data_IF_771452474028
#
_entry.id   IF_771452474028
#
_cell.length_a   1.000
_cell.length_b   1.000
_cell.length_c   1.000
_cell.angle_alpha   90.00
_cell.angle_beta   90.00
_cell.angle_gamma   90.00
#
_symmetry.space_group_name_H-M   'P 1'
#
loop_
_entity.id
_entity.type
_entity.pdbx_description
1 polymer ?
#
# COMPACT_ATOMS: atom_id res chain seq x y z
N UNK A 1 -2.33 -15.20 -6.24
CA UNK A 1 -1.16 -14.99 -6.37
C UNK A 1 -0.60 -14.96 -7.88
N UNK A 2 -0.21 -13.75 -8.08
CA UNK A 2 0.04 -13.42 -9.61
C UNK A 2 2.17 -13.52 -9.20
N UNK A 3 2.30 -13.67 -10.46
CA UNK A 3 4.06 -13.61 -10.16
C UNK A 3 4.45 -12.17 -10.15
N UNK A 4 3.92 -11.48 -11.20
CA UNK A 4 4.11 -10.36 -11.03
C UNK A 4 4.14 -9.22 -10.02
N UNK A 5 3.39 -10.01 -9.25
CA UNK A 5 3.27 -8.91 -7.50
C UNK A 5 4.92 -9.81 -6.99
N UNK A 6 4.61 -10.67 -6.62
CA UNK A 6 6.51 -11.18 -6.89
C UNK A 6 7.45 -10.52 -6.82
N UNK A 7 7.47 -10.50 -8.58
CA UNK A 7 8.50 -9.61 -8.77
C UNK A 7 8.42 -8.14 -8.63
N UNK A 8 7.37 -7.16 -8.59
CA UNK A 8 7.15 -5.88 -8.40
C UNK A 8 7.80 -5.71 -6.92
N UNK A 9 7.13 -6.40 -5.58
CA UNK A 9 7.20 -6.38 -3.98
C UNK A 9 8.95 -7.07 -4.21
N UNK A 10 9.16 -8.28 -4.54
CA UNK A 10 10.51 -8.62 -4.53
C UNK A 10 11.69 -7.57 -4.81
N UNK A 11 11.52 -6.52 -5.53
CA UNK A 11 12.37 -5.62 -6.05
C UNK A 11 12.15 -4.43 -5.28
N UNK A 12 11.21 -4.45 -4.67
CA UNK A 12 10.58 -3.17 -3.76
C UNK A 12 11.56 -3.43 -2.07
N UNK A 13 11.39 -4.78 -1.73
CA UNK A 13 12.06 -5.65 -0.71
C UNK A 13 13.59 -5.46 -0.38
N UNK A 14 14.21 -5.52 -1.72
CA UNK A 14 15.57 -5.11 -2.10
C UNK A 14 15.85 -3.50 -1.74
N UNK A 15 14.79 -2.49 -2.12
CA UNK A 15 15.15 -1.14 -1.52
C UNK A 15 14.83 -1.07 -0.15
N UNK A 16 13.89 -1.30 0.46
CA UNK A 16 13.35 -1.11 1.29
C UNK A 16 13.52 -2.35 2.81
N UNK A 17 13.95 -3.34 2.43
CA UNK A 17 14.54 -4.16 3.30
C UNK A 17 13.24 -5.16 3.68
N UNK A 18 13.73 -6.60 3.47
CA UNK A 18 13.02 -7.56 4.30
C UNK A 18 12.49 -7.46 5.65
N UNK A 19 10.87 -7.72 6.05
CA UNK A 19 10.41 -7.68 7.30
C UNK A 19 11.26 -8.92 7.74
N UNK A 20 11.25 -8.86 9.63
CA UNK A 20 11.48 -10.61 10.18
C UNK A 20 10.23 -10.68 10.51
N UNK A 21 10.19 -12.08 10.69
CA UNK A 21 9.21 -12.45 11.73
C UNK A 21 9.04 -12.00 13.40
N UNK A 22 9.75 -11.81 13.58
CA UNK A 22 10.32 -11.06 15.17
C UNK A 22 9.75 -9.60 15.50
N UNK A 23 9.06 -9.09 14.24
CA UNK A 23 8.68 -7.60 14.14
C UNK A 23 6.87 -7.55 14.00
N UNK A 24 6.84 -8.86 14.13
CA UNK A 24 4.93 -9.22 14.21
C UNK A 24 4.47 -10.47 15.39
N UNK A 25 5.09 -9.95 16.61
CA UNK A 25 5.08 -10.79 17.59
C UNK A 25 3.05 -11.37 17.63
N UNK A 26 2.66 -12.82 18.04
CA UNK A 26 1.11 -13.06 18.37
C UNK A 26 0.21 -13.30 17.00
N UNK A 27 1.00 -13.39 15.55
CA UNK A 27 0.10 -13.70 14.86
C UNK A 27 0.91 -14.44 14.21
N UNK A 28 -0.10 -16.05 13.41
CA UNK A 28 0.06 -17.20 12.49
C UNK A 28 0.48 -16.30 11.22
N UNK A 29 2.16 -15.53 10.51
CA UNK A 29 2.21 -14.70 9.83
C UNK A 29 2.91 -16.21 8.27
N UNK A 30 3.00 -16.98 8.80
CA UNK A 30 3.75 -18.13 7.62
C UNK A 30 3.46 -18.48 6.72
N UNK A 31 2.73 -18.37 6.34
CA UNK A 31 2.44 -18.32 4.63
C UNK A 31 2.71 -16.65 4.03
N UNK A 32 2.48 -16.30 4.69
CA UNK A 32 2.82 -14.76 4.22
C UNK A 32 4.52 -14.94 4.52
N UNK A 33 5.18 -14.71 5.17
CA UNK A 33 5.97 -14.72 5.36
C UNK A 33 7.14 -15.92 4.59
N UNK A 34 6.20 -17.12 4.35
CA UNK A 34 6.93 -17.46 2.84
C UNK A 34 6.88 -17.24 1.63
N UNK A 35 5.98 -16.55 1.59
CA UNK A 35 5.71 -15.62 0.13
C UNK A 35 6.60 -14.27 -0.05
N UNK A 36 7.01 -13.30 1.18
CA UNK A 36 7.64 -12.33 1.30
C UNK A 36 9.40 -12.77 1.32
N UNK A 37 9.42 -14.18 1.95
CA UNK A 37 10.77 -14.57 1.12
C UNK A 37 11.15 -15.37 -0.15
N UNK A 38 10.25 -15.98 -0.65
CA UNK A 38 9.97 -15.99 -2.23
C UNK A 38 10.59 -14.56 -3.20
N UNK A 39 9.26 -13.86 -2.87
CA UNK A 39 9.69 -12.53 -3.45
C UNK A 39 10.68 -11.75 -3.45
N UNK A 40 11.75 -11.95 -2.18
CA UNK A 40 12.82 -11.61 -2.07
C UNK A 40 13.64 -12.04 -3.04
N UNK A 41 13.67 -13.62 -3.06
CA UNK A 41 14.71 -14.27 -3.82
C UNK A 41 14.56 -13.77 -5.50
N UNK A 42 13.26 -13.77 -5.99
CA UNK A 42 12.42 -13.31 -7.22
C UNK A 42 13.55 -12.08 -7.03
N UNK A 43 12.91 -10.95 -6.44
CA UNK A 43 13.60 -9.61 -6.55
C UNK A 43 15.32 -9.49 -6.81
N UNK A 44 15.57 -10.04 -6.15
CA UNK A 44 17.36 -10.50 -5.97
C UNK A 44 17.84 -11.37 -7.33
N UNK A 45 17.41 -12.11 -7.70
CA UNK A 45 17.34 -12.44 -9.00
C UNK A 45 17.62 -11.59 -10.21
N UNK A 46 15.94 -11.29 -10.43
CA UNK A 46 15.89 -10.14 -11.71
C UNK A 46 17.07 -8.63 -11.46
N UNK A 47 17.11 -8.35 -10.12
CA UNK A 47 17.83 -7.58 -9.57
C UNK A 47 19.79 -7.78 -10.39
N UNK A 48 19.95 -8.76 -10.25
CA UNK A 48 21.21 -9.49 -10.29
C UNK A 48 21.41 -9.88 -12.00
N UNK A 49 20.22 -9.79 -12.52
CA UNK A 49 20.37 -10.41 -13.79
C UNK A 49 20.06 -8.97 -14.75
N UNK A 50 20.09 -7.57 -14.38
CA UNK A 50 20.23 -6.09 -14.69
C UNK A 50 20.63 -5.33 -14.28
N UNK A 51 22.32 -4.87 -14.83
CA UNK A 51 23.13 -3.76 -14.17
C UNK A 51 22.57 -2.12 -14.20
N UNK A 52 21.32 -2.31 -14.80
CA UNK A 52 20.70 -0.80 -14.60
C UNK A 52 19.86 -1.08 -13.07
N UNK A 53 18.93 -1.89 -13.15
CA UNK A 53 18.21 -2.40 -11.81
C UNK A 53 18.59 -2.32 -10.70
N UNK A 54 20.01 -3.27 -10.95
CA UNK A 54 21.18 -3.29 -9.32
C UNK A 54 21.17 -1.93 -9.06
N UNK A 55 21.80 -0.76 -9.78
CA UNK A 55 22.10 0.73 -9.60
C UNK A 55 21.48 1.26 -9.13
N UNK A 56 20.02 1.09 -9.86
CA UNK A 56 18.73 1.83 -9.39
C UNK A 56 18.14 1.53 -7.65
N UNK A 57 18.44 -0.06 -7.78
CA UNK A 57 17.91 -0.42 -6.16
C UNK A 57 18.93 0.36 -5.44
N UNK A 58 20.40 -0.07 -6.13
CA UNK A 58 21.47 0.98 -5.04
C UNK A 58 21.51 2.18 -5.00
N UNK A 59 21.19 3.00 -5.63
CA UNK A 59 21.10 4.58 -5.66
C UNK A 59 19.15 4.65 -4.63
N UNK A 60 18.26 4.14 -4.72
CA UNK A 60 17.24 4.06 -3.49
C UNK A 60 17.46 3.96 -2.62
N UNK A 61 18.52 3.02 -2.25
CA UNK A 61 18.92 2.00 -0.98
C UNK A 61 19.71 3.74 -0.15
N UNK A 62 20.39 4.10 -0.82
CA UNK A 62 21.51 5.61 -0.77
C UNK A 62 20.66 6.41 -0.05
N UNK A 63 19.70 6.86 -1.17
CA UNK A 63 18.42 7.74 -0.90
C UNK A 63 17.88 7.80 0.98
N UNK A 64 17.96 6.32 1.30
CA UNK A 64 16.74 6.65 2.26
C UNK A 64 17.92 6.16 3.39
N UNK A 65 18.89 6.05 3.71
CA UNK A 65 20.28 5.80 4.37
C UNK A 65 20.25 7.77 4.50
N UNK A 66 20.80 8.06 3.48
CA UNK A 66 20.64 9.64 3.55
C UNK A 66 19.52 10.53 4.81
N UNK A 67 18.39 9.84 3.88
CA UNK A 67 17.30 10.86 4.69
C UNK A 67 17.44 10.45 6.35
N UNK A 68 17.81 9.20 6.31
CA UNK A 68 17.59 8.38 8.26
C UNK A 68 18.80 9.60 8.71
N UNK A 69 20.23 9.75 8.10
CA UNK A 69 21.25 10.23 8.96
C UNK A 69 20.78 11.60 8.99
N UNK A 70 20.39 12.23 7.84
CA UNK A 70 20.17 13.77 7.82
C UNK A 70 19.09 13.93 8.71
N UNK A 71 18.27 13.13 9.13
CA UNK A 71 16.61 13.77 9.77
C UNK A 71 17.41 13.22 11.24
N UNK A 72 18.59 12.05 11.32
CA UNK A 72 19.02 12.47 12.84
C UNK A 72 19.83 13.06 13.32
N UNK A 73 20.77 13.30 12.61
CA UNK A 73 21.37 15.17 12.65
C UNK A 73 20.79 16.19 12.97
N UNK A 74 19.69 16.58 12.26
CA UNK A 74 18.65 17.15 13.14
C UNK A 74 18.17 17.17 14.28
N UNK A 75 17.36 15.77 14.66
CA UNK A 75 17.31 15.63 16.03
C UNK A 75 17.94 16.06 16.97
N UNK A 76 19.09 15.44 16.42
CA UNK A 76 20.06 15.59 17.53
C UNK A 76 20.87 17.09 17.63
N UNK A 77 20.41 18.05 17.15
CA UNK A 77 20.60 19.73 16.70
C UNK A 77 19.27 20.11 17.75
N UNK A 78 18.28 19.57 17.46
CA UNK A 78 17.16 19.72 18.36
C UNK A 78 17.44 19.88 19.86
N UNK A 79 17.79 18.38 20.42
CA UNK A 79 18.26 17.58 21.64
C UNK A 79 19.00 19.01 22.16
N UNK A 80 20.48 18.95 21.60
CA UNK A 80 21.16 19.97 21.96
C UNK A 80 20.73 21.52 21.97
N UNK A 81 19.39 22.13 21.49
CA UNK A 81 19.20 23.23 21.61
C UNK A 81 17.90 23.37 22.70
N UNK A 82 17.89 22.06 23.15
CA UNK A 82 16.40 21.89 24.15
C UNK A 82 14.81 22.77 23.36
N UNK A 83 14.98 22.77 22.12
CA UNK A 83 13.67 22.51 21.24
C UNK A 83 12.89 21.77 20.97
N UNK A 84 11.29 21.84 21.19
CA UNK A 84 10.73 21.13 20.92
C UNK A 84 10.08 20.52 19.48
N UNK A 85 9.73 19.59 19.14
CA UNK A 85 9.35 19.40 17.63
C UNK A 85 7.81 19.80 17.18
N UNK A 86 7.24 19.91 17.85
CA UNK A 86 5.48 20.85 18.21
C UNK A 86 6.01 22.20 18.08
N UNK A 87 7.05 23.05 18.56
CA UNK A 87 7.19 24.34 18.82
C UNK A 87 7.09 24.97 17.22
N UNK A 88 6.86 25.91 17.30
CA UNK A 88 6.92 27.23 15.93
C UNK A 88 8.12 27.85 15.30
N UNK A 89 8.56 27.39 14.28
CA UNK A 89 9.73 27.30 13.42
C UNK A 89 10.11 28.57 13.49
N UNK A 90 10.87 29.34 14.05
CA UNK A 90 11.98 30.67 13.86
C UNK A 90 12.45 30.77 12.69
N UNK A 91 12.34 31.17 11.73
CA UNK A 91 13.14 31.25 10.93
C UNK A 91 14.51 32.06 10.69
N UNK A 92 14.39 33.27 12.10
CA UNK A 92 15.35 34.25 12.19
C UNK A 92 16.04 33.53 12.70
N UNK A 93 16.33 32.68 14.01
CA UNK A 93 17.15 32.21 14.42
C UNK A 93 17.73 30.40 14.50
N UNK A 94 16.47 29.52 13.99
CA UNK A 94 16.63 28.42 13.60
C UNK A 94 17.23 27.86 12.26
N UNK A 95 17.09 28.30 11.44
CA UNK A 95 17.09 28.36 9.66
C UNK A 95 18.94 27.91 9.65
N UNK A 96 19.44 29.39 10.16
CA UNK A 96 20.83 29.45 10.07
C UNK A 96 21.89 28.08 10.66
N UNK A 97 21.30 28.11 11.61
CA UNK A 97 21.72 26.70 12.90
C UNK A 97 21.55 25.20 11.86
N UNK A 98 19.81 24.88 11.31
CA UNK A 98 19.98 23.87 11.10
C UNK A 98 20.86 23.35 9.84
N UNK A 99 21.02 24.33 9.01
CA UNK A 99 21.86 24.41 8.03
C UNK A 99 23.59 24.33 7.99
N UNK A 100 23.70 25.20 9.44
CA UNK A 100 25.39 24.86 10.24
C UNK A 100 25.87 23.81 10.60
N UNK A 101 25.09 22.72 10.64
CA UNK A 101 25.45 21.18 11.08
C UNK A 101 26.19 21.14 9.54
N UNK A 102 27.32 20.30 10.31
CA UNK A 102 28.41 20.16 9.46
C UNK A 102 28.41 18.44 8.39
N UNK A 103 27.78 17.76 9.56
CA UNK A 103 27.55 15.96 8.49
C UNK A 103 26.34 16.51 7.48
N UNK A 104 25.58 16.98 7.34
CA UNK A 104 24.05 17.41 6.99
C UNK A 104 24.28 17.03 5.64
N UNK A 105 23.19 16.78 4.47
CA UNK A 105 23.73 16.36 2.97
C UNK A 105 23.27 17.78 2.55
N UNK A 106 23.80 18.42 1.28
CA UNK A 106 23.67 18.71 0.23
C UNK A 106 22.12 18.98 -0.44
N UNK A 107 21.58 18.06 -0.26
CA UNK A 107 19.87 17.66 -0.13
C UNK A 107 19.02 18.30 0.58
N UNK A 108 19.09 18.10 1.76
CA UNK A 108 18.59 18.60 3.33
C UNK A 108 19.26 20.01 3.57
N UNK A 109 20.26 20.47 3.37
CA UNK A 109 20.71 21.63 3.36
C UNK A 109 20.01 22.67 2.10
N UNK A 110 19.78 22.27 1.21
CA UNK A 110 18.76 23.00 -0.42
C UNK A 110 17.35 22.79 0.24
N UNK A 111 16.76 21.96 0.66
CA UNK A 111 15.47 22.13 1.16
C UNK A 111 15.09 23.05 2.43
N UNK A 112 16.43 23.49 3.09
CA UNK A 112 15.77 23.68 4.32
C UNK A 112 16.29 25.49 3.86
N UNK A 113 17.61 25.86 2.92
CA UNK A 113 17.80 26.83 2.65
C UNK A 113 16.93 27.60 1.16
N UNK A 114 15.23 27.07 1.17
CA UNK A 114 14.57 27.29 -0.05
C UNK A 114 13.77 28.26 0.29
N UNK A 115 13.73 29.50 -0.49
CA UNK A 115 13.17 30.95 -0.49
C UNK A 115 11.98 30.77 -0.52
N UNK A 116 11.06 30.13 -1.40
CA UNK A 116 9.31 29.80 -1.77
C UNK A 116 9.12 29.34 -0.39
N UNK A 117 9.91 28.45 0.32
CA UNK A 117 9.53 27.83 2.09
C UNK A 117 9.46 28.96 2.81
N UNK A 118 10.54 29.33 2.75
CA UNK A 118 10.41 30.92 3.94
C UNK A 118 9.82 31.81 3.88
N UNK A 119 9.18 32.07 2.59
CA UNK A 119 7.95 33.25 2.18
C UNK A 119 6.52 32.27 2.83
N UNK A 120 6.59 30.94 3.06
CA UNK A 120 5.24 30.18 3.19
C UNK A 120 5.23 30.29 5.05
N UNK A 121 6.42 29.83 5.32
CA UNK A 121 6.63 30.09 7.17
C UNK A 121 6.50 31.37 7.69
N UNK A 122 6.81 32.62 6.76
CA UNK A 122 6.24 33.98 6.94
C UNK A 122 4.82 34.03 6.74
N UNK A 123 4.02 34.03 5.96
CA UNK A 123 2.94 34.05 5.58
C UNK A 123 1.98 33.40 6.48
N UNK A 124 2.38 32.01 7.26
CA UNK A 124 1.46 31.52 7.85
C UNK A 124 1.97 31.56 9.22
N UNK A 125 2.53 32.61 9.91
CA UNK A 125 2.71 32.75 11.04
C UNK A 125 2.24 34.13 11.08
N UNK A 126 1.68 35.24 10.20
CA UNK A 126 1.09 36.31 10.04
C UNK A 126 -0.37 36.10 9.97
N UNK A 127 -0.52 34.59 9.83
CA UNK A 127 -2.21 34.15 9.42
C UNK A 127 -2.42 33.55 11.15
N UNK A 128 -1.41 33.57 12.12
CA UNK A 128 -1.63 33.27 13.13
C UNK A 128 -1.15 31.61 13.08
N UNK A 129 -1.43 30.80 12.08
CA UNK A 129 -1.12 29.17 12.18
C UNK A 129 0.88 28.68 11.76
N UNK A 130 1.77 29.14 12.71
CA UNK A 130 3.29 29.12 11.92
C UNK A 130 3.27 27.85 11.92
N UNK A 131 4.59 27.18 11.42
CA UNK A 131 5.07 26.10 10.25
C UNK A 131 5.49 25.90 11.94
N UNK A 132 5.25 23.99 11.90
CA UNK A 132 6.13 23.71 13.22
C UNK A 132 7.41 23.03 12.76
N UNK A 133 8.52 23.35 13.95
CA UNK A 133 9.69 22.36 13.51
C UNK A 133 9.62 21.24 13.24
N UNK A 134 9.01 20.34 13.70
CA UNK A 134 8.24 18.91 13.19
C UNK A 134 8.93 18.89 11.94
N UNK A 135 7.69 19.55 11.00
CA UNK A 135 7.11 19.93 9.73
C UNK A 135 8.39 19.96 8.81
N UNK A 136 8.83 21.02 9.45
CA UNK A 136 10.47 21.60 8.95
C UNK A 136 11.60 20.78 8.39
N UNK A 137 11.87 19.95 9.71
CA UNK A 137 12.72 18.74 9.41
C UNK A 137 12.47 17.51 8.41
N UNK A 138 10.81 17.20 8.96
CA UNK A 138 10.77 16.31 7.78
C UNK A 138 10.40 16.30 6.18
N UNK A 139 10.24 17.50 5.76
CA UNK A 139 10.29 18.11 4.99
C UNK A 139 11.68 18.78 4.20
N UNK A 140 12.62 18.60 5.18
CA UNK A 140 14.10 18.82 4.78
C UNK A 140 14.43 17.72 4.24
N UNK A 141 13.78 16.20 4.89
CA UNK A 141 14.30 15.29 4.63
C UNK A 141 13.78 14.29 3.93
N UNK A 142 12.63 14.54 3.60
CA UNK A 142 11.54 13.78 2.88
C UNK A 142 12.36 13.46 1.42
N UNK A 143 11.68 12.35 1.32
CA UNK A 143 12.57 11.53 -0.85
C UNK A 143 11.70 12.71 -1.45
N UNK A 144 12.08 12.72 -2.36
CA UNK A 144 11.79 12.92 -4.17
C UNK A 144 10.66 12.53 -5.06
N UNK A 145 10.98 11.08 -4.29
CA UNK A 145 10.16 10.04 -4.75
C UNK A 145 9.06 9.10 -3.94
N UNK A 146 8.38 8.71 -4.27
CA UNK A 146 7.04 7.74 -3.61
C UNK A 146 7.12 6.28 -4.40
N UNK A 147 5.94 5.98 -3.69
CA UNK A 147 6.19 4.05 -3.89
C UNK A 147 5.72 4.09 -5.22
N UNK A 148 5.05 4.95 -5.92
CA UNK A 148 4.71 4.92 -6.92
C UNK A 148 5.31 5.34 -8.08
N UNK A 149 6.17 6.30 -8.09
CA UNK A 149 7.55 6.78 -9.07
C UNK A 149 8.62 5.18 -8.96
N UNK A 150 8.99 5.03 -7.86
CA UNK A 150 9.35 3.72 -8.11
C UNK A 150 8.74 2.90 -8.48
N UNK A 151 7.38 2.24 -9.14
CA UNK A 151 7.14 1.46 -9.44
C UNK A 151 7.21 1.50 -10.86
N UNK A 152 6.60 3.10 -11.28
CA UNK A 152 6.58 3.30 -12.74
C UNK A 152 7.90 3.21 -13.31
N UNK A 153 8.85 3.56 -12.69
CA UNK A 153 10.38 3.27 -13.05
C UNK A 153 10.81 2.22 -13.17
N UNK A 154 10.60 0.91 -12.21
CA UNK A 154 10.80 -0.37 -12.69
C UNK A 154 10.30 -0.64 -13.39
N UNK A 155 8.63 -0.71 -14.46
CA UNK A 155 8.42 -0.78 -15.75
C UNK A 155 9.12 -0.37 -16.43
N UNK A 156 10.02 0.36 -16.44
CA UNK A 156 11.40 1.03 -17.75
C UNK A 156 12.42 -0.32 -17.64
N UNK A 157 12.57 -1.14 -16.98
CA UNK A 157 13.85 -2.20 -16.71
C UNK A 157 13.58 -3.69 -17.57
N UNK A 158 14.25 -3.81 -18.19
CA UNK A 158 14.48 -4.56 -18.66
C UNK A 158 13.36 -6.22 -18.37
N UNK A 159 13.30 -6.70 -17.06
CA UNK A 159 12.29 -7.59 -16.93
C UNK A 159 10.63 -7.16 -16.79
N UNK A 160 10.30 -5.99 -16.41
CA UNK A 160 9.15 -5.75 -16.51
C UNK A 160 9.00 -4.89 -17.77
N UNK A 161 9.65 -4.55 -18.81
CA UNK A 161 9.20 -4.00 -19.89
C UNK A 161 8.90 -5.17 -20.52
N UNK A 162 9.47 -6.39 -20.93
CA UNK A 162 9.81 -7.41 -21.67
C UNK A 162 7.97 -8.08 -21.31
N UNK A 163 7.02 -7.93 -20.25
CA UNK A 163 5.82 -8.04 -20.04
C UNK A 163 4.78 -7.08 -20.93
N UNK A 164 5.08 -5.59 -21.30
CA UNK A 164 4.42 -4.73 -22.06
C UNK A 164 5.07 -4.77 -23.34
N UNK A 165 5.91 -5.36 -23.81
CA UNK A 165 6.33 -5.83 -25.30
C UNK A 165 5.38 -7.08 -25.62
N UNK A 166 5.32 -8.31 -24.53
CA UNK A 166 4.37 -9.31 -25.03
C UNK A 166 2.57 -8.61 -25.14
N UNK A 167 2.64 -7.58 -24.16
CA UNK A 167 0.65 -6.87 -25.06
C UNK A 167 0.88 -6.49 -25.60
N UNK A 168 1.69 -5.75 -26.48
CA UNK A 168 2.03 -4.75 -27.35
C UNK A 168 2.02 -5.83 -28.81
N UNK A 169 3.11 -6.68 -28.76
CA UNK A 169 2.69 -8.13 -29.46
C UNK A 169 1.34 -8.78 -29.56
N UNK A 170 0.55 -8.59 -28.37
CA UNK A 170 -0.97 -9.55 -28.48
C UNK A 170 -0.48 -10.77 -27.99
N UNK A 171 0.32 -11.01 -27.50
CA UNK A 171 0.42 -12.50 -27.35
C UNK A 171 -0.24 -13.02 -25.86
N UNK A 172 0.22 -12.22 -24.91
CA UNK A 172 -0.47 -12.02 -23.65
C UNK A 172 -0.60 -10.60 -22.71
N UNK A 173 -1.73 -10.32 -22.60
CA UNK A 173 -2.02 -8.89 -21.52
C UNK A 173 -1.98 -9.00 -20.19
N UNK A 174 -2.08 -10.63 -19.91
CA UNK A 174 -2.17 -10.68 -18.24
C UNK A 174 -1.34 -10.34 -17.25
N UNK A 175 -0.28 -10.29 -17.76
CA UNK A 175 1.06 -9.32 -17.26
C UNK A 175 0.70 -7.76 -16.62
N UNK A 176 0.29 -7.07 -17.67
CA UNK A 176 0.06 -5.88 -18.08
C UNK A 176 -1.10 -5.28 -16.73
N UNK A 177 -2.25 -6.31 -17.14
CA UNK A 177 -3.26 -5.90 -16.41
C UNK A 177 -2.87 -6.36 -14.77
N UNK A 178 -2.27 -7.29 -14.50
CA UNK A 178 -1.45 -7.80 -13.40
C UNK A 178 -0.83 -6.36 -12.81
N UNK A 179 -0.14 -5.99 -13.29
CA UNK A 179 0.87 -4.39 -12.95
C UNK A 179 -0.30 -3.60 -13.00
N UNK A 180 -1.15 -3.43 -13.95
CA UNK A 180 -2.16 -2.55 -13.52
C UNK A 180 -2.60 -2.31 -12.13
N UNK A 181 -2.96 -3.54 -12.08
CA UNK A 181 -4.02 -3.51 -10.22
C UNK A 181 -3.01 -3.71 -9.07
N UNK A 182 -1.78 -3.55 -9.52
CA UNK A 182 -0.30 -3.63 -8.60
C UNK A 182 -0.37 -1.86 -8.60
N UNK A 183 -0.41 -1.15 -9.60
CA UNK A 183 -0.74 0.55 -9.71
C UNK A 183 -1.48 0.48 -8.79
N UNK A 184 -2.43 0.54 -8.73
CA UNK A 184 -3.79 0.86 -8.02
C UNK A 184 -3.95 0.73 -6.43
N UNK A 185 -3.34 -0.66 -6.14
CA UNK A 185 -2.84 -1.07 -4.77
C UNK A 185 -1.58 -0.23 -4.33
N UNK A 186 -1.06 0.30 -4.84
CA UNK A 186 0.41 1.24 -4.44
C UNK A 186 -0.44 2.77 -4.44
N UNK A 187 -1.84 3.17 -5.32
CA UNK A 187 -2.08 4.69 -5.11
C UNK A 187 -3.21 4.50 -3.82
N UNK A 188 -3.78 3.42 -3.68
CA UNK A 188 -4.37 2.88 -2.35
C UNK A 188 -4.16 3.45 -1.19
N UNK A 189 -2.45 2.32 -1.35
CA UNK A 189 -2.07 2.67 0.11
C UNK A 189 -1.16 4.08 0.35
N UNK A 190 -1.11 4.86 -0.92
CA UNK A 190 -0.50 6.33 -0.83
C UNK A 190 -1.94 7.39 -0.15
N UNK A 191 -2.80 7.09 -0.86
CA UNK A 191 -4.59 7.61 -0.46
C UNK A 191 -4.50 7.32 0.98
N UNK A 192 -4.75 6.38 2.09
CA UNK A 192 -4.84 5.71 2.89
C UNK A 192 -4.20 6.18 4.30
N UNK A 193 -2.74 6.28 3.66
CA UNK A 193 -1.37 5.65 4.38
C UNK A 193 -0.45 7.02 4.72
N UNK A 194 -0.08 6.94 3.25
CA UNK A 194 1.46 8.04 3.81
C UNK A 194 1.46 8.28 1.57
N UNK A 195 1.52 9.64 1.49
CA UNK A 195 1.84 10.22 -0.19
C UNK A 195 3.45 10.57 -0.19
N UNK A 196 3.63 10.77 0.94
CA UNK A 196 5.60 11.26 1.25
C UNK A 196 6.00 10.29 1.86
N UNK A 197 7.21 9.48 1.72
CA UNK A 197 8.35 8.33 2.62
C UNK A 197 9.23 9.90 3.08
N UNK A 198 9.33 10.62 4.81
CA UNK A 198 9.65 11.21 5.24
C UNK A 198 10.49 10.35 6.11
N UNK A 199 11.63 11.18 6.89
CA UNK A 199 12.63 10.34 7.15
C UNK A 199 12.32 10.25 8.52
N UNK A 200 11.05 10.38 9.34
CA UNK A 200 10.72 10.06 10.62
C UNK A 200 10.27 8.59 10.44
N UNK A 201 9.62 8.57 9.34
CA UNK A 201 9.02 6.63 8.93
C UNK A 201 9.10 5.73 8.65
N UNK A 202 10.98 6.19 7.90
CA UNK A 202 12.55 5.24 7.80
C UNK A 202 12.85 5.37 9.06
N UNK A 203 12.87 5.74 9.97
CA UNK A 203 13.49 5.30 11.17
C UNK A 203 12.85 3.59 12.04
N UNK A 204 13.16 3.27 12.21
CA UNK A 204 12.90 1.67 13.05
C UNK A 204 12.09 1.18 12.18
N UNK A 205 12.69 1.02 10.73
CA UNK A 205 11.53 0.52 9.87
C UNK A 205 10.31 0.66 9.75
N UNK A 206 9.90 1.52 9.66
CA UNK A 206 8.10 1.87 10.14
C UNK A 206 7.60 2.22 8.51
N UNK A 207 8.17 2.40 7.82
CA UNK A 207 7.77 2.76 5.90
C UNK A 207 7.88 0.89 6.01
N UNK A 208 8.63 0.58 5.92
CA UNK A 208 8.87 -1.31 5.54
C UNK A 208 7.82 -1.84 6.29
N UNK A 209 7.38 -1.30 8.05
CA UNK A 209 5.91 -2.27 8.67
C UNK A 209 4.83 -2.02 8.16
N UNK A 210 4.73 -0.70 7.59
CA UNK A 210 3.18 0.08 7.35
C UNK A 210 3.36 -0.55 5.71
N UNK A 211 4.17 -0.89 5.20
CA UNK A 211 4.12 -1.29 3.54
C UNK A 211 3.48 -2.81 3.84
N UNK A 212 4.60 -3.85 4.01
CA UNK A 212 4.79 -5.32 4.26
C UNK A 212 4.20 -5.67 5.34
N UNK A 213 4.32 -5.27 6.15
CA UNK A 213 3.60 -5.43 7.75
C UNK A 213 2.23 -5.17 7.87
N UNK A 214 1.78 -4.36 7.73
CA UNK A 214 0.00 -4.21 7.88
C UNK A 214 -0.63 -4.22 6.39
N UNK A 215 -0.06 -3.31 5.32
CA UNK A 215 -1.05 -3.04 4.09
C UNK A 215 -1.07 -4.25 2.99
N UNK A 216 0.41 -5.04 2.69
CA UNK A 216 0.24 -6.52 1.66
C UNK A 216 -0.27 -7.37 2.89
N UNK A 217 0.23 -7.69 4.10
CA UNK A 217 -0.37 -8.17 4.57
C UNK A 217 -1.55 -8.43 4.95
N UNK A 218 -2.68 -7.35 5.09
CA UNK A 218 -3.71 -7.83 4.88
C UNK A 218 -4.38 -7.49 3.51
N UNK A 219 -3.84 -7.33 2.12
CA UNK A 219 -4.43 -7.87 1.22
C UNK A 219 -4.22 -9.18 1.05
N UNK A 220 -3.04 -10.24 1.24
CA UNK A 220 -2.92 -10.99 1.23
C UNK A 220 -3.30 -12.12 1.80
N UNK A 221 -4.18 -11.65 3.57
CA UNK A 221 -4.57 -12.56 3.87
C UNK A 221 -6.76 -12.41 3.87
N UNK A 222 -7.11 -11.19 3.51
CA UNK A 222 -8.56 -10.59 3.24
C UNK A 222 -8.68 -11.75 1.35
N UNK A 223 -7.82 -11.74 0.80
CA UNK A 223 -7.84 -11.88 -0.37
C UNK A 223 -8.91 -11.05 -0.75
N UNK A 224 -8.34 -9.86 -0.99
CA UNK A 224 -9.41 -9.14 -1.97
C UNK A 224 -9.51 -9.56 -3.45
N UNK A 225 -10.39 -10.16 -3.46
CA UNK A 225 -11.01 -10.65 -4.52
C UNK A 225 -11.90 -9.93 -5.93
N UNK A 226 -10.71 -9.88 -7.30
CA UNK A 226 -11.55 -9.42 -8.23
C UNK A 226 -11.43 -7.40 -8.12
N UNK A 227 -10.62 -7.24 -9.06
CA UNK A 227 -11.30 -6.10 -9.72
C UNK A 227 -12.66 -5.64 -10.33
N UNK A 228 -13.41 -5.28 -9.81
CA UNK A 228 -14.57 -4.95 -11.00
C UNK A 228 -14.33 -3.66 -11.24
N UNK A 229 -14.35 -3.61 -13.08
CA UNK A 229 -14.25 -2.01 -13.79
C UNK A 229 -15.77 -1.81 -13.39
N UNK A 230 -15.84 -1.11 -12.84
CA UNK A 230 -16.92 -0.11 -12.14
C UNK A 230 -17.66 0.43 -13.53
N UNK A 231 -16.87 0.76 -14.44
CA UNK A 231 -17.39 1.21 -15.79
C UNK A 231 -17.58 0.01 -17.18
N UNK A 232 -17.51 -0.77 -16.92
CA UNK A 232 -17.66 -2.04 -17.50
C UNK A 232 -17.78 -3.45 -16.67
N UNK A 233 -18.24 -3.64 -15.88
CA UNK A 233 -18.31 -5.23 -15.33
C UNK A 233 -18.26 -6.42 -15.50
N UNK A 234 -19.25 -6.26 -16.40
CA UNK A 234 -19.58 -7.20 -17.48
C UNK A 234 -19.31 -7.34 -18.97
N UNK A 235 -18.02 -7.62 -19.26
CA UNK A 235 -17.48 -7.47 -20.95
C UNK A 235 -18.04 -8.97 -21.43
N UNK A 236 -18.92 -7.76 -22.82
CA UNK A 236 -19.28 -8.89 -23.55
C UNK A 236 -18.34 -10.03 -24.42
N UNK A 237 -19.15 -10.93 -24.23
CA UNK A 237 -18.42 -12.65 -24.64
C UNK A 237 -17.65 -13.11 -23.42
N UNK A 238 -17.89 -12.60 -22.15
CA UNK A 238 -17.46 -13.23 -21.47
C UNK A 238 -18.85 -14.09 -20.29
N UNK A 239 -18.54 -14.86 -19.26
CA UNK A 239 -19.56 -15.31 -18.15
C UNK A 239 -19.06 -15.25 -17.10
N UNK A 240 -19.61 -14.33 -16.19
CA UNK A 240 -19.10 -13.84 -14.92
C UNK A 240 -19.41 -14.75 -14.14
N UNK A 241 -18.38 -14.90 -12.92
CA UNK A 241 -18.35 -16.13 -11.88
C UNK A 241 -18.68 -15.10 -10.78
N UNK A 242 -19.77 -15.47 -10.04
CA UNK A 242 -20.12 -13.82 -8.99
C UNK A 242 -20.08 -15.19 -7.58
N UNK A 243 -20.32 -14.40 -6.66
CA UNK A 243 -20.67 -14.98 -5.41
C UNK A 243 -22.19 -14.33 -5.32
N UNK A 244 -23.23 -14.36 -4.30
CA UNK A 244 -24.47 -14.69 -4.13
C UNK A 244 -24.62 -12.95 -3.51
N UNK A 245 -23.33 -12.69 -2.84
CA UNK A 245 -23.01 -11.56 -2.07
C UNK A 245 -23.32 -10.30 -3.61
N UNK A 246 -22.42 -10.44 -4.32
CA UNK A 246 -21.71 -9.41 -5.28
C UNK A 246 -23.33 -9.48 -6.60
N UNK A 247 -23.75 -10.81 -6.55
CA UNK A 247 -24.46 -10.50 -7.57
C UNK A 247 -26.12 -9.93 -7.17
N UNK A 248 -26.19 -9.53 -5.88
CA UNK A 248 -27.04 -8.81 -5.32
C UNK A 248 -27.22 -7.55 -5.83
N UNK A 249 -28.41 -7.29 -6.50
CA UNK A 249 -29.03 -6.40 -7.32
C UNK A 249 -28.86 -5.94 -8.51
N UNK A 250 -28.40 -7.12 -9.35
CA UNK A 250 -28.05 -7.58 -10.67
C UNK A 250 -28.49 -8.84 -11.05
N UNK A 251 -28.83 -8.35 -12.90
CA UNK A 251 -29.96 -9.42 -13.17
C UNK A 251 -29.50 -9.58 -14.21
N UNK A 252 -29.50 -11.23 -14.55
CA UNK A 252 -29.19 -11.96 -15.78
C UNK A 252 -30.13 -12.10 -16.10
N UNK A 253 -29.75 -12.67 -17.68
CA UNK A 253 -31.28 -13.34 -18.43
C UNK A 253 -30.63 -14.97 -18.15
N UNK A 254 -29.76 -15.47 -17.83
CA UNK A 254 -29.28 -16.87 -17.27
C UNK A 254 -28.51 -16.90 -16.31
N UNK A 255 -29.17 -17.40 -15.20
CA UNK A 255 -28.16 -17.63 -14.10
C UNK A 255 -28.03 -19.26 -13.80
N UNK A 256 -26.97 -19.78 -13.86
CA UNK A 256 -26.20 -20.98 -13.26
C UNK A 256 -25.91 -20.82 -11.90
N UNK A 257 -26.09 -21.84 -11.09
CA UNK A 257 -26.28 -22.02 -9.46
C UNK A 257 -25.21 -23.11 -9.39
N UNK A 258 -23.94 -22.64 -9.03
CA UNK A 258 -22.88 -23.75 -8.71
C UNK A 258 -23.00 -24.39 -7.54
N UNK A 259 -22.94 -25.55 -7.13
CA UNK A 259 -22.89 -26.66 -5.61
C UNK A 259 -23.55 -26.27 -4.54
N UNK A 260 -24.70 -26.02 -4.86
CA UNK A 260 -26.21 -25.92 -3.53
C UNK A 260 -25.80 -27.21 -2.68
N UNK A 261 -24.90 -26.90 -1.77
CA UNK A 261 -24.82 -28.08 -0.65
C UNK A 261 -25.60 -28.25 -0.34
N UNK A 262 -26.69 -29.50 -0.40
CA UNK A 262 -27.52 -30.10 0.45
C UNK A 262 -27.16 -30.18 1.85
N UNK A 263 -26.30 -29.94 2.65
CA UNK A 263 -26.20 -29.98 4.20
C UNK A 263 -25.56 -28.58 4.64
N UNK A 264 -26.19 -28.00 4.55
CA UNK A 264 -26.18 -26.33 5.44
C UNK A 264 -26.89 -26.81 6.90
N UNK A 265 -25.47 -26.95 7.92
CA UNK A 265 -25.83 -27.05 9.03
C UNK A 265 -26.57 -25.61 9.20
N UNK A 266 -27.76 -25.91 9.79
CA UNK A 266 -28.65 -24.66 10.37
C UNK A 266 -28.57 -23.81 11.29
N UNK A 267 -28.25 -22.33 10.76
CA UNK A 267 -27.59 -21.57 11.68
C UNK A 267 -28.42 -21.53 13.19
N UNK A 268 -27.60 -20.49 13.93
CA UNK A 268 -28.40 -20.19 15.16
C UNK A 268 -29.52 -19.50 14.82
N UNK A 269 -28.82 -18.63 14.02
CA UNK A 269 -30.05 -17.15 13.77
C UNK A 269 -31.49 -17.97 13.53
N UNK A 270 -31.06 -18.90 11.98
CA UNK A 270 -32.62 -19.87 11.88
C UNK A 270 -33.20 -20.52 13.36
N UNK A 271 -32.75 -20.77 14.19
CA UNK A 271 -33.10 -21.63 14.85
C UNK A 271 -33.93 -20.41 15.93
N UNK A 272 -33.28 -19.21 15.95
CA UNK A 272 -34.49 -17.93 16.55
C UNK A 272 -35.41 -17.53 15.59
N UNK A 273 -35.54 -17.72 14.47
CA UNK A 273 -36.62 -17.41 13.79
C UNK A 273 -37.22 -17.96 13.28
N UNK A 274 -37.18 -19.18 12.91
CA UNK A 274 -38.34 -20.29 12.81
C UNK A 274 -39.58 -20.14 13.51
N UNK A 275 -39.24 -19.98 14.79
CA UNK A 275 -40.46 -19.91 15.93
C UNK A 275 -41.23 -18.64 15.42
N UNK A 276 -40.46 -17.77 15.33
CA UNK A 276 -41.49 -16.91 14.86
C UNK A 276 -42.36 -16.80 13.52
N UNK A 277 -41.80 -17.71 12.56
CA UNK A 277 -42.63 -17.52 11.51
C UNK A 277 -43.36 -18.86 11.63
N UNK A 278 -42.95 -19.67 12.40
CA UNK A 278 -44.03 -21.09 12.46
C UNK A 278 -45.46 -20.39 13.09
N UNK A 279 -46.51 -20.10 12.50
CA UNK A 279 -47.59 -19.96 12.78
C UNK A 279 -48.32 -20.95 11.88
N UNK A 280 -49.14 -21.55 12.79
CA UNK A 280 -50.27 -22.71 12.78
C UNK A 280 -51.20 -22.42 11.44
N UNK A 281 -51.04 -23.23 10.28
CA UNK A 281 -52.05 -23.13 8.91
C UNK A 281 -51.36 -21.92 7.93
N UNK A 282 -50.39 -21.57 8.16
CA UNK A 282 -49.26 -20.81 7.13
C UNK A 282 -48.67 -21.50 6.44
N UNK A 283 -48.61 -21.26 4.54
CA UNK A 283 -47.58 -21.69 4.22
C UNK A 283 -45.88 -21.53 4.79
N UNK A 284 -46.03 -20.30 4.98
CA UNK A 284 -43.97 -20.40 5.29
C UNK A 284 -43.15 -21.54 6.45
N UNK A 285 -43.98 -22.21 7.08
CA UNK A 285 -43.80 -23.37 7.93
C UNK A 285 -43.26 -24.39 6.99
N UNK A 286 -43.50 -24.57 5.59
CA UNK A 286 -43.38 -25.48 4.83
C UNK A 286 -42.18 -25.01 3.92
N UNK A 287 -41.48 -23.55 3.92
CA UNK A 287 -40.81 -22.83 3.14
C UNK A 287 -39.56 -23.66 3.22
N UNK A 288 -38.37 -23.68 2.65
CA UNK A 288 -37.25 -24.41 2.87
C UNK A 288 -36.57 -23.04 2.94
N UNK A 289 -35.17 -23.25 3.21
CA UNK A 289 -33.68 -22.52 3.98
C UNK A 289 -33.69 -21.30 2.12
N UNK A 290 -34.07 -21.87 1.18
CA UNK A 290 -33.84 -20.91 0.31
C UNK A 290 -35.43 -20.40 0.24
N UNK A 291 -36.62 -20.30 0.86
CA UNK A 291 -37.62 -19.72 0.51
C UNK A 291 -37.60 -18.53 1.59
N UNK A 292 -37.40 -18.84 2.48
CA UNK A 292 -36.71 -17.68 3.68
C UNK A 292 -35.55 -16.65 3.17
N UNK A 293 -34.82 -17.14 2.89
CA UNK A 293 -33.53 -16.35 1.85
C UNK A 293 -34.39 -14.82 0.80
N UNK A 294 -35.63 -15.62 0.33
CA UNK A 294 -36.74 -14.88 -0.54
C UNK A 294 -37.04 -13.73 0.24
N UNK A 295 -37.45 -13.91 1.66
CA UNK A 295 -38.55 -12.87 2.53
C UNK A 295 -37.54 -11.93 2.69
N UNK A 296 -35.76 -12.10 2.80
CA UNK A 296 -35.32 -11.08 3.70
C UNK A 296 -34.80 -10.40 2.47
N UNK A 297 -35.02 -10.67 0.89
CA UNK A 297 -34.37 -9.62 0.15
C UNK A 297 -35.12 -9.26 -0.66
#
# INVERSE_FOLDING_TARGET
>A
EVDEAVDVFGVLLQIFGKPTRGQFPGQDYNSYFDWVDRAHQAGKAIMDDDPLLYQFVHDRKADLERAQRDYQALLSLVGRRGWQLNQPYDLATMKRQLQGIGNLSDFARRNIANSYFDRVVIRRQEEGNPVLLDYVLKRATSLDWNILDLFYRLCGFRHFKAMFDLAEAGTDEGPVCNLSLISQYLAKFMDEYRSVISADILLENGFQRLLFGSYLYALFRLGESEYEDAEDPFPKGRIPFLTIHQAKGLEFPVVVFGNPRKNARVQRVEEIVQPLLDRPGEPLHRMGEFDMMRLFY
#
